data_IF_565494215968
#
_entry.id   IF_565494215968
#
_cell.length_a   1.000
_cell.length_b   1.000
_cell.length_c   1.000
_cell.angle_alpha   90.00
_cell.angle_beta   90.00
_cell.angle_gamma   90.00
#
_symmetry.space_group_name_H-M   'P 1'
#
loop_
_entity.id
_entity.type
_entity.pdbx_description
1 polymer ?
#
# COMPACT_ATOMS: atom_id res chain seq x y z
N UNK A 1 0.44 13.81 -8.60
CA UNK A 1 -0.48 14.14 -7.93
C UNK A 1 -0.73 13.34 -6.49
N UNK A 2 -0.39 14.53 -5.46
CA UNK A 2 -0.08 13.73 -4.16
C UNK A 2 -1.25 12.83 -3.49
N UNK A 3 -0.71 12.25 -3.16
CA UNK A 3 -1.90 10.56 -2.58
C UNK A 3 -2.76 11.33 -1.45
N UNK A 4 -3.57 10.97 -1.09
CA UNK A 4 -4.68 11.61 0.13
C UNK A 4 -4.93 10.40 0.80
N UNK A 5 -4.95 10.49 1.74
CA UNK A 5 -5.64 9.61 3.11
C UNK A 5 -7.41 8.88 2.44
N UNK A 6 -7.18 7.24 2.31
CA UNK A 6 -8.24 6.68 2.56
C UNK A 6 -8.50 6.33 0.98
N UNK A 7 -7.70 7.37 -0.29
CA UNK A 7 -7.78 6.85 -1.11
C UNK A 7 -7.05 5.23 -1.89
N UNK A 8 -7.94 5.06 -2.45
CA UNK A 8 -7.50 3.19 -3.36
C UNK A 8 -7.03 3.48 -4.35
N UNK A 9 -6.06 2.67 -4.64
CA UNK A 9 -5.19 2.92 -6.11
C UNK A 9 -4.31 1.34 -6.64
N UNK A 10 -3.91 1.55 -7.46
CA UNK A 10 -3.13 0.06 -7.92
C UNK A 10 -1.61 1.20 -7.87
N UNK A 11 -0.90 0.31 -7.19
CA UNK A 11 0.73 0.71 -7.20
C UNK A 11 1.48 -0.43 -7.94
N UNK A 12 2.30 0.17 -8.43
CA UNK A 12 3.60 -0.62 -8.83
C UNK A 12 4.93 -0.73 -7.74
N UNK A 13 5.44 -2.11 -7.26
CA UNK A 13 6.35 -1.98 -6.36
C UNK A 13 7.77 -1.42 -7.33
N UNK A 14 8.64 -0.64 -7.00
CA UNK A 14 9.69 -0.07 -6.98
C UNK A 14 10.93 -0.51 -6.29
N UNK A 15 10.61 -0.81 -5.18
CA UNK A 15 11.88 -1.40 -4.71
C UNK A 15 11.02 -2.54 -3.42
N UNK A 16 12.05 -3.86 -3.00
CA UNK A 16 11.73 -4.32 -1.76
C UNK A 16 12.81 -3.98 -0.80
N UNK A 17 12.66 -3.83 0.48
CA UNK A 17 12.98 -3.13 1.63
C UNK A 17 12.91 -5.25 2.81
N UNK A 18 13.45 -5.35 3.58
CA UNK A 18 13.64 -6.16 4.62
C UNK A 18 12.27 -5.63 5.57
N UNK A 19 12.10 -4.53 5.59
CA UNK A 19 10.61 -4.00 6.77
C UNK A 19 9.41 -3.84 5.75
N UNK A 20 9.28 -4.39 4.12
CA UNK A 20 8.25 -3.70 3.48
C UNK A 20 8.51 -3.54 1.91
N UNK A 21 7.61 -2.82 0.98
CA UNK A 21 8.34 -2.34 -0.32
C UNK A 21 8.13 -1.04 -0.39
N UNK A 22 8.93 -0.25 -1.20
CA UNK A 22 8.51 1.24 -2.01
C UNK A 22 7.82 0.75 -3.09
N UNK A 23 6.91 1.98 -3.43
CA UNK A 23 5.48 1.37 -4.32
C UNK A 23 5.68 2.84 -4.97
N UNK A 24 5.07 3.16 -5.99
CA UNK A 24 4.71 4.11 -7.24
C UNK A 24 3.98 4.28 -7.53
N UNK A 25 2.83 5.00 -7.86
CA UNK A 25 1.59 5.82 -8.71
C UNK A 25 1.93 7.27 -9.67
N UNK A 26 1.76 7.43 -10.71
CA UNK A 26 1.26 8.22 -11.11
C UNK A 26 2.68 9.19 -10.67
N UNK A 27 3.68 9.05 -10.83
CA UNK A 27 4.74 9.85 -9.90
C UNK A 27 5.16 10.30 -8.48
N UNK A 28 4.25 9.24 -7.99
CA UNK A 28 4.40 9.62 -6.23
C UNK A 28 4.78 8.90 -5.71
N UNK A 29 5.55 8.47 -4.84
CA UNK A 29 5.90 7.35 -4.02
C UNK A 29 5.32 6.84 -2.80
N UNK A 30 5.21 5.61 -2.79
CA UNK A 30 4.56 5.44 -0.97
C UNK A 30 5.81 4.46 -0.76
N UNK A 31 5.04 3.95 1.07
CA UNK A 31 5.99 2.25 1.50
C UNK A 31 4.60 1.27 2.07
N UNK A 32 4.59 0.68 1.79
CA UNK A 32 4.02 -0.85 2.81
C UNK A 32 4.71 -1.00 3.32
N UNK A 33 4.77 -0.98 4.29
CA UNK A 33 5.28 -1.82 5.78
C UNK A 33 4.83 -3.31 5.53
N UNK A 34 5.76 -3.96 5.78
CA UNK A 34 5.83 -5.22 5.97
C UNK A 34 4.34 -5.64 6.13
N UNK A 35 4.21 -5.33 7.38
CA UNK A 35 2.95 -5.71 8.34
C UNK A 35 1.83 -5.57 7.18
N UNK A 36 1.30 -4.79 6.52
CA UNK A 36 0.20 -3.97 5.64
C UNK A 36 0.48 -4.77 4.51
N UNK A 37 1.35 -5.76 4.27
CA UNK A 37 1.23 -6.80 3.34
C UNK A 37 0.63 -8.00 3.27
N UNK A 38 0.23 -8.63 2.63
CA UNK A 38 -0.93 -10.21 2.51
C UNK A 38 0.28 -10.84 3.10
N UNK A 39 1.16 -11.18 2.77
CA UNK A 39 2.19 -12.08 2.81
C UNK A 39 2.55 -12.12 4.43
N UNK A 40 2.48 -11.36 4.60
CA UNK A 40 3.13 -10.83 6.51
C UNK A 40 1.92 -11.69 7.33
N UNK A 41 0.87 -12.17 7.04
CA UNK A 41 0.10 -12.77 7.67
C UNK A 41 -0.61 -14.61 7.01
N UNK A 42 -0.19 -13.76 5.91
CA UNK A 42 -0.70 -15.09 4.72
C UNK A 42 0.75 -16.00 4.49
N UNK A 43 0.95 -17.35 4.85
CA UNK A 43 2.11 -18.07 4.07
C UNK A 43 2.15 -18.52 2.83
N UNK A 44 0.66 -18.95 2.88
CA UNK A 44 0.06 -19.31 1.14
C UNK A 44 0.25 -17.46 0.31
N UNK A 45 0.38 -16.36 0.74
CA UNK A 45 0.23 -15.07 -0.62
C UNK A 45 2.07 -14.73 -0.26
N UNK A 46 2.38 -14.65 -1.88
CA UNK A 46 3.67 -14.53 -2.07
C UNK A 46 4.20 -12.96 -1.58
N UNK A 47 5.41 -12.89 -1.14
CA UNK A 47 6.48 -11.52 -0.91
C UNK A 47 6.16 -10.95 -2.19
N UNK A 48 6.13 -9.59 -1.81
CA UNK A 48 6.09 -8.43 -3.05
C UNK A 48 7.59 -8.44 -3.71
N UNK A 49 7.15 -8.39 -4.94
CA UNK A 49 8.41 -8.15 -5.92
C UNK A 49 8.62 -6.76 -6.77
N UNK A 50 9.89 -6.33 -7.07
CA UNK A 50 9.54 -5.74 -7.79
C UNK A 50 9.16 -5.78 -9.57
N UNK A 51 8.47 -4.39 -9.60
CA UNK A 51 7.83 -5.23 -10.58
C UNK A 51 5.81 -5.52 -10.38
N UNK A 52 5.73 -5.96 -8.92
CA UNK A 52 4.24 -6.44 -9.47
C UNK A 52 3.65 -4.33 -8.94
N UNK A 53 2.29 -5.73 -9.31
CA UNK A 53 1.18 -4.59 -9.35
C UNK A 53 0.36 -4.88 -8.08
N UNK A 54 0.03 -3.92 -7.25
CA UNK A 54 -0.60 -4.51 -5.66
C UNK A 54 -1.85 -3.36 -5.56
N UNK A 55 -3.44 -3.58 -5.10
CA UNK A 55 -4.54 -3.03 -5.00
C UNK A 55 -4.12 -2.63 -3.51
N UNK A 56 -3.73 -1.23 -3.52
CA UNK A 56 -3.64 -0.86 -2.09
C UNK A 56 -4.77 0.30 -1.52
N UNK A 57 -4.51 0.82 -0.36
CA UNK A 57 -5.05 2.26 0.30
C UNK A 57 -4.09 2.80 0.91
N UNK A 58 -4.41 4.31 0.71
CA UNK A 58 -3.47 5.19 1.21
C UNK A 58 -3.88 5.47 2.78
N UNK A 59 -3.10 4.85 3.75
CA UNK A 59 -3.02 5.12 5.23
C UNK A 59 -3.08 6.50 5.73
N UNK A 60 -1.98 6.87 5.29
CA UNK A 60 -1.44 8.34 5.79
C UNK A 60 -0.82 8.80 4.78
N UNK A 61 -1.36 10.07 4.12
CA UNK A 61 -1.01 10.83 3.31
C UNK A 61 0.45 11.78 3.79
N UNK A 62 0.53 12.00 4.65
CA UNK A 62 1.07 12.57 5.52
C UNK A 62 2.92 12.48 5.61
N UNK A 63 2.78 11.11 5.89
CA UNK A 63 4.27 10.89 6.03
C UNK A 63 4.98 10.68 4.80
N UNK A 64 6.42 10.82 4.78
CA UNK A 64 7.30 10.85 4.19
C UNK A 64 8.04 9.52 4.00
N UNK A 65 7.85 8.33 3.30
CA UNK A 65 7.18 8.41 2.03
C UNK A 65 5.93 8.07 2.68
N UNK A 66 4.64 8.22 1.71
CA UNK A 66 2.90 7.68 2.59
C UNK A 66 3.35 6.24 2.80
N UNK A 67 2.30 6.43 4.00
CA UNK A 67 2.14 4.96 3.90
C UNK A 67 0.77 4.43 3.46
N UNK A 68 0.81 3.56 2.69
CA UNK A 68 -0.08 2.46 2.34
C UNK A 68 -0.62 1.04 2.90
N UNK A 69 -1.21 0.31 2.91
CA UNK A 69 -1.51 -1.14 3.17
C UNK A 69 -2.50 -1.45 1.56
N UNK A 70 -1.93 -2.82 1.71
CA UNK A 70 -2.35 -3.98 0.52
C UNK A 70 -3.06 -5.26 1.27
N UNK A 71 -3.75 -4.33 2.67
CA UNK A 71 -4.79 -5.51 3.47
C UNK A 71 -6.24 -5.29 3.13
N UNK A 72 -6.80 -6.17 2.72
CA UNK A 72 -8.77 -6.26 2.19
C UNK A 72 -8.90 -5.67 3.60
N UNK A 73 -8.89 -5.84 4.53
CA UNK A 73 -8.95 -5.33 5.99
C UNK A 73 -9.29 -3.85 6.33
N UNK A 74 -8.02 -3.19 5.94
CA UNK A 74 -7.75 -1.65 5.62
C UNK A 74 -8.18 -0.91 4.30
N UNK A 75 -8.42 -1.91 3.09
CA UNK A 75 -9.30 -1.18 2.13
C UNK A 75 -10.83 -0.96 2.58
N UNK A 76 -11.38 -2.35 3.31
CA UNK A 76 -12.61 -2.43 3.98
C UNK A 76 -12.88 -1.24 4.54
N UNK A 77 -11.84 -0.69 5.94
CA UNK A 77 -12.11 0.27 6.24
C UNK A 77 -12.09 1.86 5.83
N UNK A 78 -10.95 1.44 5.42
CA UNK A 78 -11.16 3.22 4.51
C UNK A 78 -12.33 3.46 2.96
N UNK A 79 -12.77 2.27 2.56
CA UNK A 79 -13.93 2.41 1.71
C UNK A 79 -15.27 3.15 3.01
N UNK A 80 -15.58 2.47 4.02
CA UNK A 80 -16.47 3.09 4.88
C UNK A 80 -15.58 4.08 5.75
N UNK A 81 -14.72 4.70 5.38
CA UNK A 81 -14.80 6.24 6.19
C UNK A 81 -14.86 7.38 4.87
N UNK A 82 -14.87 6.68 3.55
CA UNK A 82 -15.23 7.58 2.65
C UNK A 82 -16.79 7.68 2.36
N UNK A 83 -17.49 7.09 2.79
CA UNK A 83 -19.20 7.04 2.92
C UNK A 83 -19.73 7.88 4.17
N UNK A 84 -19.07 8.29 4.77
CA UNK A 84 -18.82 9.56 5.96
C UNK A 84 -18.59 11.12 5.83
#
# INVERSE_FOLDING_TARGET
>A
MAFRDHQELEVTVIAVAPVGAKVEADGEVGFIDQAKHPSWWDASAAPPQVGDRLHVVVLDASREPSRLSALQRDIDIALRLRET
#
